data_IF_755178074014
#
_entry.id   IF_755178074014
#
_cell.length_a   1.000
_cell.length_b   1.000
_cell.length_c   1.000
_cell.angle_alpha   90.00
_cell.angle_beta   90.00
_cell.angle_gamma   90.00
#
_symmetry.space_group_name_H-M   'P 1'
#
loop_
_entity.id
_entity.type
_entity.pdbx_description
1 polymer ?
#
# COMPACT_ATOMS: atom_id res chain seq x y z
N UNK A 1 24.83 20.01 30.17
CA UNK A 1 25.89 19.26 29.14
C UNK A 1 25.43 18.41 28.56
N UNK A 2 25.52 17.91 27.54
CA UNK A 2 25.06 16.15 26.74
C UNK A 2 23.94 15.81 26.68
N UNK A 3 22.74 15.86 26.08
CA UNK A 3 22.48 15.19 24.57
C UNK A 3 22.49 15.71 23.34
N UNK A 4 23.52 15.82 22.88
CA UNK A 4 23.46 15.39 21.46
C UNK A 4 23.94 13.53 21.28
N UNK A 5 22.75 13.00 21.13
CA UNK A 5 22.88 11.33 20.56
C UNK A 5 22.72 11.84 19.06
N UNK A 6 23.70 10.91 18.68
CA UNK A 6 23.70 11.69 16.94
C UNK A 6 23.00 10.36 16.44
N UNK A 7 22.05 11.17 15.97
CA UNK A 7 21.85 10.96 14.79
C UNK A 7 22.14 10.63 13.63
N UNK A 8 22.25 8.73 13.62
CA UNK A 8 23.35 8.23 12.50
C UNK A 8 21.97 8.75 11.43
N UNK A 9 22.77 9.78 10.78
CA UNK A 9 21.80 10.03 9.37
C UNK A 9 21.24 8.68 8.50
N UNK A 10 20.27 8.14 8.76
CA UNK A 10 19.76 7.00 7.84
C UNK A 10 20.14 6.89 6.38
N UNK A 11 20.69 6.03 6.19
CA UNK A 11 21.52 5.70 4.57
C UNK A 11 20.08 5.61 3.69
N UNK A 12 20.07 6.47 2.98
CA UNK A 12 19.18 6.43 1.70
C UNK A 12 18.89 5.04 1.14
N UNK A 13 17.37 4.60 0.67
CA UNK A 13 17.74 3.12 0.64
C UNK A 13 18.12 3.24 -1.38
N UNK A 14 18.62 1.96 -1.37
CA UNK A 14 19.01 1.79 -3.05
C UNK A 14 18.10 0.75 -4.01
N UNK A 15 18.29 1.02 -5.19
CA UNK A 15 17.62 0.14 -5.91
C UNK A 15 17.29 -1.56 -5.40
N UNK A 16 17.65 -1.77 -4.64
CA UNK A 16 17.86 -3.21 -3.92
C UNK A 16 16.77 -3.39 -2.98
N UNK A 17 16.84 -2.35 -2.02
CA UNK A 17 15.81 -2.01 -0.69
C UNK A 17 14.71 -2.06 -1.58
N UNK A 18 14.44 -0.99 -2.38
CA UNK A 18 13.03 -1.34 -2.61
C UNK A 18 12.52 -2.20 -3.68
N UNK A 19 13.47 -3.44 -4.73
CA UNK A 19 12.99 -4.27 -4.92
C UNK A 19 12.38 -5.01 -4.10
N UNK A 20 12.84 -5.28 -2.92
CA UNK A 20 13.27 -5.99 -1.60
C UNK A 20 11.51 -5.95 -1.27
N UNK A 21 11.45 -4.22 -0.88
CA UNK A 21 9.94 -4.02 -0.77
C UNK A 21 9.43 -4.18 -1.27
N UNK A 22 9.21 -4.00 -2.79
CA UNK A 22 7.93 -4.26 -3.47
C UNK A 22 7.76 -6.08 -3.66
N UNK A 23 8.90 -6.79 -3.76
CA UNK A 23 8.61 -8.54 -3.33
C UNK A 23 7.93 -8.61 -2.30
N UNK A 24 7.74 -8.20 -0.94
CA UNK A 24 7.23 -7.88 -0.18
C UNK A 24 5.89 -7.57 0.50
N UNK A 25 5.57 -6.50 -0.53
CA UNK A 25 4.17 -5.70 -0.58
C UNK A 25 3.43 -6.82 -1.24
N UNK A 26 3.78 -7.15 -2.26
CA UNK A 26 2.90 -8.39 -2.95
C UNK A 26 2.80 -9.43 -2.60
N UNK A 27 3.81 -10.29 -1.75
CA UNK A 27 3.92 -11.45 -0.19
C UNK A 27 5.14 -11.36 0.28
N UNK A 28 4.39 -10.42 1.62
CA UNK A 28 5.36 -10.70 2.96
C UNK A 28 6.08 -12.17 3.54
N UNK A 29 5.25 -13.12 2.37
CA UNK A 29 6.17 -14.52 3.20
C UNK A 29 7.57 -15.39 1.87
N UNK A 30 7.14 -13.97 0.88
CA UNK A 30 8.27 -14.78 0.02
C UNK A 30 9.28 -15.30 0.73
N UNK A 31 9.98 -16.54 0.39
CA UNK A 31 11.22 -16.94 1.48
C UNK A 31 12.31 -16.00 0.81
N UNK A 32 13.28 -15.92 1.49
CA UNK A 32 14.78 -15.54 1.85
C UNK A 32 15.76 -15.41 0.41
N UNK A 33 15.38 -16.91 0.21
CA UNK A 33 16.10 -17.40 -0.90
C UNK A 33 15.62 -17.19 -2.22
N UNK A 34 14.20 -16.45 -2.01
CA UNK A 34 13.61 -16.48 -4.17
C UNK A 34 13.72 -14.68 -3.98
N UNK A 35 14.00 -13.97 -2.50
CA UNK A 35 14.32 -12.71 -2.42
C UNK A 35 15.65 -12.61 -2.73
N UNK A 36 16.63 -13.49 -2.21
CA UNK A 36 18.23 -13.59 -2.82
C UNK A 36 18.58 -13.42 -4.62
N UNK A 37 18.02 -14.60 -4.68
CA UNK A 37 17.62 -14.90 -6.24
C UNK A 37 17.22 -13.68 -7.25
N UNK A 38 16.37 -12.88 -6.88
CA UNK A 38 15.53 -11.56 -7.56
C UNK A 38 16.75 -10.47 -7.47
N UNK A 39 17.01 -10.28 -6.49
CA UNK A 39 17.97 -9.21 -6.53
C UNK A 39 19.28 -9.63 -6.69
N UNK A 40 19.95 -10.64 -6.97
CA UNK A 40 21.25 -11.24 -7.44
C UNK A 40 22.10 -11.08 -5.94
N UNK A 41 21.68 -11.54 -4.95
CA UNK A 41 22.44 -11.48 -3.70
C UNK A 41 22.14 -12.25 -2.94
N UNK A 42 23.31 -12.70 -1.33
CA UNK A 42 22.98 -14.24 -1.00
C UNK A 42 22.18 -13.39 0.23
N UNK A 43 21.74 -14.70 0.35
CA UNK A 43 20.79 -15.26 1.54
C UNK A 43 20.79 -14.13 3.13
N UNK A 44 22.20 -13.95 3.24
CA UNK A 44 22.69 -13.50 4.44
C UNK A 44 22.48 -12.00 4.36
N UNK A 45 22.96 -11.55 2.95
CA UNK A 45 22.90 -10.10 2.00
C UNK A 45 21.15 -9.68 2.31
N UNK A 46 20.42 -10.45 2.15
CA UNK A 46 19.22 -10.11 2.28
C UNK A 46 18.48 -10.16 3.43
N UNK A 47 19.13 -10.94 4.54
CA UNK A 47 18.57 -10.76 5.70
C UNK A 47 18.73 -9.49 6.34
N UNK A 48 20.12 -9.27 6.14
CA UNK A 48 20.96 -8.25 7.00
C UNK A 48 20.41 -6.48 6.39
N UNK A 49 20.01 -6.26 5.36
CA UNK A 49 19.13 -5.03 4.35
C UNK A 49 17.49 -5.05 5.21
N UNK A 50 17.02 -6.11 5.02
CA UNK A 50 15.67 -5.95 5.77
C UNK A 50 15.71 -5.68 7.23
N UNK A 51 16.99 -6.44 7.94
CA UNK A 51 16.67 -5.92 9.41
C UNK A 51 17.20 -4.76 9.63
N UNK A 52 18.41 -3.65 8.72
CA UNK A 52 18.71 -2.55 9.00
C UNK A 52 16.91 -1.92 8.25
N UNK A 53 16.26 -2.05 7.05
CA UNK A 53 15.16 -1.70 6.96
C UNK A 53 14.14 -1.41 8.16
N UNK A 54 13.99 -2.63 9.27
CA UNK A 54 13.69 -2.64 10.15
C UNK A 54 13.54 -1.80 11.54
N UNK A 55 15.29 -1.85 11.59
CA UNK A 55 15.85 -0.85 12.58
C UNK A 55 15.61 0.62 12.38
N UNK A 56 15.73 1.07 11.26
CA UNK A 56 15.58 2.23 10.79
C UNK A 56 13.60 2.49 10.90
N UNK A 57 12.94 1.96 11.05
CA UNK A 57 11.39 2.31 10.82
C UNK A 57 11.52 1.73 9.42
N UNK A 58 11.42 2.14 8.25
CA UNK A 58 10.97 2.31 7.03
C UNK A 58 9.89 0.97 7.08
N UNK A 59 10.03 -0.33 7.40
CA UNK A 59 9.38 -1.62 7.65
C UNK A 59 9.22 -1.91 8.91
N UNK A 60 7.90 -1.14 9.03
CA UNK A 60 7.49 -1.49 10.84
C UNK A 60 6.82 -2.90 10.88
N UNK A 61 6.57 -3.70 10.21
CA UNK A 61 6.49 -5.09 10.19
C UNK A 61 5.43 -5.89 8.94
N UNK A 62 4.96 -6.95 9.29
CA UNK A 62 4.38 -8.14 7.83
C UNK A 62 3.45 -8.04 8.34
N UNK A 63 2.58 -8.13 7.43
CA UNK A 63 0.71 -8.22 7.70
C UNK A 63 0.16 -8.86 7.13
N UNK A 64 -1.13 -9.51 7.66
CA UNK A 64 -1.90 -10.72 6.92
C UNK A 64 -3.48 -9.66 7.24
N UNK A 65 -4.26 -9.80 6.01
CA UNK A 65 -5.75 -9.12 6.37
C UNK A 65 -6.60 -10.37 4.85
N UNK A 66 -7.61 -10.18 5.24
CA UNK A 66 -8.97 -10.23 4.45
C UNK A 66 -9.09 -9.55 3.24
N UNK A 67 -8.86 -9.85 2.08
CA UNK A 67 -8.23 -9.04 0.92
C UNK A 67 -9.55 -8.20 0.37
N UNK A 68 -9.98 -7.27 -0.16
CA UNK A 68 -11.11 -6.57 -0.76
C UNK A 68 -11.98 -7.49 -1.54
N UNK A 69 -11.00 -8.30 -2.38
CA UNK A 69 -11.96 -9.21 -3.49
C UNK A 69 -12.45 -10.03 -2.55
N UNK A 70 -11.90 -10.88 -1.95
CA UNK A 70 -12.48 -11.99 -1.23
C UNK A 70 -13.93 -10.87 -0.10
N UNK A 71 -13.77 -9.72 0.50
CA UNK A 71 -14.94 -8.74 0.91
C UNK A 71 -15.92 -8.34 0.02
N UNK A 72 -15.85 -8.36 -1.14
CA UNK A 72 -17.02 -8.03 -2.07
C UNK A 72 -16.32 -6.18 -2.25
N UNK A 73 -15.29 -5.79 -1.75
CA UNK A 73 -15.38 -4.21 -1.27
C UNK A 73 -14.33 -3.09 -2.27
N UNK A 74 -14.37 -2.23 -1.92
CA UNK A 74 -13.64 -1.51 -2.99
C UNK A 74 -13.09 -0.51 -2.35
N UNK A 75 -11.27 -0.18 -3.13
CA UNK A 75 -10.59 0.78 -2.56
C UNK A 75 -10.70 2.10 -3.55
N UNK A 76 -10.53 2.73 -2.88
CA UNK A 76 -10.77 4.16 -2.95
C UNK A 76 -9.84 5.45 -3.16
N UNK A 77 -9.54 6.26 -4.04
CA UNK A 77 -8.61 7.09 -3.74
C UNK A 77 -9.55 8.10 -4.05
N UNK A 78 -9.59 9.44 -2.56
CA UNK A 78 -10.30 10.72 -2.65
C UNK A 78 -8.92 11.63 -2.55
N UNK A 79 -8.84 12.79 -3.63
CA UNK A 79 -7.93 13.57 -3.32
C UNK A 79 -7.82 15.21 -3.63
N UNK A 80 -7.00 15.80 -3.65
CA UNK A 80 -7.46 17.32 -3.83
C UNK A 80 -7.01 18.15 -2.83
N UNK A 81 -6.83 19.71 -3.64
CA UNK A 81 -6.28 20.41 -2.99
C UNK A 81 -6.71 20.97 -1.25
N UNK A 82 -6.30 20.54 0.22
CA UNK A 82 -6.58 21.02 1.35
C UNK A 82 -6.76 22.80 1.41
N UNK A 83 -7.92 23.41 1.59
CA UNK A 83 -7.96 24.23 2.66
C UNK A 83 -7.67 24.22 4.28
N UNK A 84 -7.37 23.12 4.88
CA UNK A 84 -7.20 22.71 6.10
C UNK A 84 -5.96 23.57 6.76
N UNK A 85 -5.97 24.49 7.39
CA UNK A 85 -4.87 25.08 8.37
C UNK A 85 -4.78 24.77 9.89
N UNK A 86 -3.90 24.06 10.29
CA UNK A 86 -2.91 23.13 10.05
C UNK A 86 -3.61 21.82 9.33
N UNK A 87 -2.66 21.42 8.39
CA UNK A 87 -3.52 20.26 7.28
C UNK A 87 -2.97 18.88 8.20
N UNK A 88 -2.30 19.32 9.36
CA UNK A 88 -1.95 17.86 10.10
C UNK A 88 -2.98 17.35 10.99
N UNK A 89 -3.89 18.75 11.50
CA UNK A 89 -4.95 18.36 12.03
C UNK A 89 -5.96 17.62 11.54
N UNK A 90 -6.25 18.12 10.04
CA UNK A 90 -7.35 17.38 9.33
C UNK A 90 -6.93 16.01 9.32
N UNK A 91 -5.56 15.43 8.69
CA UNK A 91 -4.93 14.13 9.03
C UNK A 91 -5.76 13.02 9.94
N UNK A 92 -5.41 13.85 11.05
CA UNK A 92 -5.93 13.27 12.58
C UNK A 92 -7.61 12.86 12.61
N UNK A 93 -8.45 14.03 11.97
CA UNK A 93 -9.82 13.87 11.96
C UNK A 93 -10.00 12.84 11.06
N UNK A 94 -9.58 13.09 10.06
CA UNK A 94 -9.90 11.72 8.75
C UNK A 94 -9.49 10.25 9.52
N UNK A 95 -9.06 10.31 10.19
CA UNK A 95 -8.43 8.76 10.78
C UNK A 95 -10.06 8.62 11.78
N UNK A 96 -10.49 9.40 12.58
CA UNK A 96 -12.14 8.97 12.70
C UNK A 96 -13.20 7.93 12.25
N UNK A 97 -13.08 7.83 11.05
CA UNK A 97 -13.64 7.14 9.91
C UNK A 97 -13.04 5.84 9.91
N UNK A 98 -13.63 4.74 10.16
CA UNK A 98 -12.92 3.35 9.68
C UNK A 98 -12.77 2.91 8.38
N UNK A 99 -13.32 3.35 7.37
CA UNK A 99 -12.95 3.73 6.06
C UNK A 99 -11.54 4.06 5.18
N UNK A 100 -11.22 5.51 6.19
CA UNK A 100 -9.85 5.68 5.98
C UNK A 100 -8.56 4.72 6.25
N UNK A 101 -8.10 4.28 5.62
CA UNK A 101 -6.77 3.61 5.52
C UNK A 101 -5.47 4.18 5.48
N UNK A 102 -5.26 5.51 4.79
CA UNK A 102 -4.07 6.09 4.57
C UNK A 102 -4.40 7.13 3.90
N UNK A 103 -3.39 8.27 4.73
CA UNK A 103 -3.43 9.88 4.22
C UNK A 103 -2.62 10.24 3.96
N UNK A 104 -1.83 10.83 3.20
CA UNK A 104 -0.54 11.46 2.48
C UNK A 104 -0.73 13.07 1.72
N UNK A 105 0.19 13.45 3.00
CA UNK A 105 0.28 15.38 2.53
C UNK A 105 1.55 15.49 1.40
N UNK A 106 0.94 16.50 0.40
CA UNK A 106 1.71 16.44 -0.55
C UNK A 106 2.07 18.25 -1.21
N UNK A 107 2.97 18.53 -1.77
CA UNK A 107 3.27 19.83 -2.13
C UNK A 107 1.89 20.53 -2.22
N UNK A 108 1.70 21.83 -1.84
CA UNK A 108 0.46 22.62 -1.89
C UNK A 108 -0.43 22.32 -0.88
N UNK A 109 -0.52 21.58 0.56
CA UNK A 109 -1.67 20.80 0.82
C UNK A 109 -2.33 19.82 0.46
N UNK A 110 -1.63 19.36 -0.85
CA UNK A 110 -2.33 18.45 -1.61
C UNK A 110 -2.79 17.19 -0.60
N UNK A 111 -4.05 16.66 -0.35
CA UNK A 111 -4.66 15.48 0.26
C UNK A 111 -4.57 14.48 -0.66
N UNK A 112 -4.33 13.30 -0.42
CA UNK A 112 -4.28 12.01 -0.54
C UNK A 112 -5.26 10.91 0.28
N UNK A 113 -6.26 10.65 0.35
CA UNK A 113 -6.63 9.68 1.51
C UNK A 113 -7.58 8.33 0.41
N UNK A 114 -7.03 7.30 1.11
CA UNK A 114 -7.22 6.27 0.84
C UNK A 114 -8.15 5.45 1.53
N UNK A 115 -9.30 4.74 0.95
CA UNK A 115 -10.48 4.32 1.50
C UNK A 115 -10.75 3.16 1.17
N UNK A 116 -11.22 2.06 2.30
CA UNK A 116 -11.95 1.03 1.72
C UNK A 116 -13.41 1.14 2.13
N UNK A 117 -14.10 0.54 1.10
CA UNK A 117 -15.80 0.73 1.35
C UNK A 117 -15.87 -0.02 0.78
N UNK A 118 -16.87 -0.58 1.63
CA UNK A 118 -17.84 -2.23 1.92
C UNK A 118 -18.26 -2.39 0.33
N UNK A 119 -19.30 -1.16 0.27
CA UNK A 119 -19.88 -1.11 -1.10
C UNK A 119 -20.06 0.21 -1.84
N UNK A 120 -20.41 -0.09 -3.14
CA UNK A 120 -20.58 1.27 -3.89
C UNK A 120 -21.43 2.63 -3.30
N UNK A 121 -22.80 2.10 -2.28
CA UNK A 121 -23.84 2.62 -1.38
C UNK A 121 -23.03 3.86 -0.31
N UNK A 122 -21.79 3.29 0.17
CA UNK A 122 -20.88 4.06 0.96
C UNK A 122 -20.20 5.32 0.43
N UNK A 123 -19.83 5.32 -1.00
CA UNK A 123 -19.07 6.36 -1.67
C UNK A 123 -19.90 7.66 -1.38
N UNK A 124 -20.66 7.68 -1.16
CA UNK A 124 -21.21 9.16 -1.20
C UNK A 124 -20.88 9.67 0.14
N UNK A 125 -21.62 9.24 1.02
CA UNK A 125 -21.00 9.49 2.36
C UNK A 125 -19.79 9.48 3.03
N UNK A 126 -18.74 8.78 2.78
CA UNK A 126 -17.21 8.94 2.87
C UNK A 126 -16.88 10.08 1.77
N UNK A 127 -17.11 10.25 0.37
CA UNK A 127 -16.58 11.65 0.00
C UNK A 127 -16.90 12.48 0.56
N UNK A 128 -18.41 13.04 1.12
CA UNK A 128 -18.37 13.96 1.67
C UNK A 128 -17.86 13.90 2.98
N UNK A 129 -17.57 12.88 3.90
CA UNK A 129 -16.92 13.57 5.15
C UNK A 129 -15.47 13.85 5.05
N UNK A 130 -14.84 12.93 3.49
CA UNK A 130 -13.55 13.68 3.53
C UNK A 130 -13.43 14.85 3.28
N UNK A 131 -14.37 15.46 2.25
CA UNK A 131 -14.59 16.72 1.73
C UNK A 131 -14.38 17.89 2.75
N UNK A 132 -15.49 17.39 3.86
CA UNK A 132 -15.65 18.45 4.93
C UNK A 132 -14.51 18.56 5.42
N UNK A 133 -14.11 17.23 6.30
CA UNK A 133 -12.78 16.98 7.13
C UNK A 133 -11.59 17.57 6.62
N UNK A 134 -10.96 17.35 5.40
CA UNK A 134 -10.46 17.53 5.14
C UNK A 134 -9.81 19.34 4.58
N UNK A 135 -11.66 19.70 4.50
CA UNK A 135 -11.78 20.75 3.64
C UNK A 135 -11.26 21.07 2.23
N UNK A 136 -11.69 20.16 1.43
CA UNK A 136 -11.54 19.75 0.13
C UNK A 136 -12.21 20.02 -0.70
N UNK A 137 -12.50 22.01 -1.43
CA UNK A 137 -13.78 21.84 -2.19
C UNK A 137 -14.08 21.14 -2.85
N UNK A 138 -13.17 20.65 -4.13
CA UNK A 138 -13.73 20.05 -5.12
C UNK A 138 -12.37 18.44 -4.81
N UNK A 139 -12.43 18.09 -4.53
CA UNK A 139 -12.21 16.38 -4.20
C UNK A 139 -12.45 15.52 -5.61
N UNK A 140 -11.57 15.14 -6.45
CA UNK A 140 -11.30 13.83 -7.16
C UNK A 140 -11.68 12.51 -6.15
N UNK A 141 -12.48 11.77 -6.40
CA UNK A 141 -12.91 10.72 -6.26
C UNK A 141 -12.65 9.01 -7.27
N UNK A 142 -11.46 8.53 -7.09
CA UNK A 142 -11.72 7.59 -7.64
C UNK A 142 -10.90 6.27 -7.44
N UNK A 143 -12.20 5.39 -7.60
CA UNK A 143 -12.05 3.89 -7.45
C UNK A 143 -11.42 3.17 -8.20
N UNK A 144 -10.13 2.43 -7.47
CA UNK A 144 -8.55 1.84 -7.63
C UNK A 144 -9.21 0.54 -8.44
N UNK A 145 -8.81 0.71 -9.93
CA UNK A 145 -8.52 -0.79 -10.64
C UNK A 145 -7.25 -1.35 -10.91
N UNK A 146 -7.57 -2.20 -9.64
CA UNK A 146 -6.09 -2.96 -9.52
C UNK A 146 -6.09 -4.18 -10.70
N UNK A 147 -6.87 -4.38 -11.87
CA UNK A 147 -6.89 -5.14 -12.95
C UNK A 147 -7.24 -6.18 -12.21
N UNK A 148 -8.73 -6.36 -12.91
CA UNK A 148 -9.51 -7.81 -12.53
C UNK A 148 -10.86 -7.25 -12.81
N UNK A 149 -12.23 -8.29 -12.70
CA UNK A 149 -13.40 -8.15 -12.22
C UNK A 149 -13.78 -7.39 -11.23
N UNK A 150 -14.53 -6.36 -11.19
CA UNK A 150 -15.67 -6.34 -9.99
C UNK A 150 -15.54 -6.73 -8.53
N UNK A 151 -15.26 -6.73 -7.49
CA UNK A 151 -15.07 -7.79 -6.51
C UNK A 151 -16.70 -8.13 -6.68
N UNK A 152 -17.07 -9.26 -6.47
CA UNK A 152 -17.73 -10.57 -6.22
C UNK A 152 -17.83 -11.30 -5.11
N UNK A 153 -18.34 -11.06 -4.12
CA UNK A 153 -18.11 -12.22 -3.11
C UNK A 153 -17.97 -13.60 -3.37
N UNK A 154 -16.84 -14.44 -3.85
CA UNK A 154 -16.35 -15.46 -4.38
C UNK A 154 -16.32 -16.63 -3.09
N UNK A 155 -16.39 -16.56 -1.97
CA UNK A 155 -16.40 -17.65 -1.17
C UNK A 155 -16.52 -16.69 0.24
N UNK A 156 -17.30 -17.10 0.86
CA UNK A 156 -16.96 -16.76 2.93
C UNK A 156 -16.09 -17.68 3.27
N UNK A 157 -15.23 -16.95 4.09
CA UNK A 157 -14.24 -17.57 4.81
C UNK A 157 -14.77 -18.44 5.99
N UNK A 158 -14.67 -19.90 6.07
CA UNK A 158 -14.96 -20.23 7.41
C UNK A 158 -14.22 -19.74 8.89
N UNK A 159 -14.44 -20.37 9.68
CA UNK A 159 -14.20 -20.41 11.15
C UNK A 159 -12.81 -20.50 11.50
N UNK A 160 -12.02 -21.23 10.53
CA UNK A 160 -10.65 -21.72 10.12
C UNK A 160 -9.78 -20.13 9.39
N UNK A 161 -10.41 -20.12 8.57
CA UNK A 161 -9.38 -19.21 7.69
C UNK A 161 -9.84 -17.64 8.35
N UNK A 162 -10.90 -17.27 9.36
CA UNK A 162 -10.35 -16.34 10.15
C UNK A 162 -9.27 -16.44 11.32
N UNK A 163 -9.56 -17.49 12.04
CA UNK A 163 -8.36 -17.51 12.97
C UNK A 163 -7.21 -17.67 12.54
N UNK A 164 -6.94 -18.40 11.12
CA UNK A 164 -5.54 -18.28 10.23
C UNK A 164 -5.52 -16.72 10.28
N UNK A 165 -5.92 -15.82 9.48
CA UNK A 165 -6.08 -15.21 9.22
C UNK A 165 -5.55 -13.86 10.54
N UNK A 166 -5.90 -13.48 11.57
CA UNK A 166 -5.92 -13.53 12.87
C UNK A 166 -4.61 -13.70 13.41
N UNK A 167 -4.21 -14.42 13.48
CA UNK A 167 -2.78 -15.07 13.89
C UNK A 167 -1.76 -14.71 12.99
N UNK A 168 -2.02 -14.19 12.00
CA UNK A 168 -0.99 -13.83 11.30
C UNK A 168 -1.41 -12.07 10.92
N UNK A 169 -2.47 -11.32 11.34
CA UNK A 169 -2.57 -10.41 11.39
C UNK A 169 -1.54 -9.04 11.73
N UNK A 170 -0.90 -9.49 12.44
CA UNK A 170 0.49 -8.42 13.18
C UNK A 170 1.85 -9.01 12.79
N UNK A 171 1.85 -10.27 12.60
CA UNK A 171 3.29 -11.11 11.65
C UNK A 171 2.37 -12.15 10.63
N UNK A 172 2.56 -11.32 10.11
CA UNK A 172 2.42 -12.48 8.67
C UNK A 172 3.72 -13.84 8.52
N UNK A 173 4.25 -13.93 8.76
CA UNK A 173 5.53 -14.61 9.03
C UNK A 173 5.26 -15.70 9.90
N UNK A 174 4.39 -15.41 10.99
CA UNK A 174 4.77 -16.07 11.97
C UNK A 174 4.65 -17.88 11.74
N UNK A 175 5.27 -18.20 12.06
CA UNK A 175 5.44 -20.10 12.19
C UNK A 175 3.92 -20.84 11.77
N UNK A 176 3.90 -22.10 11.22
CA UNK A 176 2.82 -22.40 10.44
C UNK A 176 2.48 -23.05 12.12
N UNK A 177 3.44 -23.92 12.98
CA UNK A 177 3.26 -25.03 13.72
C UNK A 177 2.87 -24.20 14.69
N UNK A 178 3.30 -23.19 15.50
CA UNK A 178 2.73 -21.94 16.36
C UNK A 178 1.17 -21.39 15.83
N UNK A 179 0.96 -21.16 14.36
CA UNK A 179 -0.70 -21.10 14.22
C UNK A 179 -1.82 -22.14 14.87
N UNK A 180 -0.98 -23.35 13.99
CA UNK A 180 -1.68 -24.99 14.38
C UNK A 180 -2.17 -25.46 15.81
N UNK A 181 -0.53 -25.14 16.81
CA UNK A 181 -1.38 -25.13 17.96
C UNK A 181 -2.40 -24.35 18.38
N UNK A 182 -2.36 -22.86 17.81
CA UNK A 182 -3.10 -22.06 18.45
C UNK A 182 -4.73 -21.90 18.36
N UNK A 183 -5.06 -22.48 16.59
CA UNK A 183 -6.22 -22.85 15.91
C UNK A 183 -6.57 -24.31 16.57
N UNK A 184 -5.88 -24.88 17.37
CA UNK A 184 -6.07 -26.42 17.49
C UNK A 184 -6.38 -27.07 15.98
N UNK A 185 -5.62 -27.20 15.11
CA UNK A 185 -5.28 -27.43 14.01
C UNK A 185 -4.07 -28.11 13.45
N UNK A 186 -4.46 -28.96 12.66
CA UNK A 186 -2.81 -29.66 12.10
C UNK A 186 -1.71 -28.22 11.24
N UNK A 187 -0.81 -28.66 11.42
CA UNK A 187 0.08 -27.69 10.74
C UNK A 187 -0.15 -28.16 9.06
N UNK A 188 -0.39 -29.12 8.65
CA UNK A 188 -1.30 -29.56 7.67
C UNK A 188 -2.46 -28.73 6.65
N UNK A 189 -3.25 -29.00 7.50
CA UNK A 189 -4.23 -28.07 7.17
C UNK A 189 -4.41 -26.83 7.27
N UNK A 190 -3.51 -26.18 8.36
CA UNK A 190 -3.05 -24.59 8.18
C UNK A 190 -2.80 -24.15 6.95
N UNK A 191 -1.45 -24.97 6.76
CA UNK A 191 -0.89 -24.91 5.30
C UNK A 191 -1.83 -24.94 3.86
N UNK A 192 -3.28 -25.89 3.98
CA UNK A 192 -3.63 -26.26 2.74
C UNK A 192 -4.52 -24.52 2.74
N UNK A 193 -5.36 -24.40 4.03
CA UNK A 193 -5.93 -23.35 4.06
C UNK A 193 -5.38 -21.83 3.97
N UNK A 194 -4.05 -21.81 4.25
CA UNK A 194 -3.39 -20.25 3.57
C UNK A 194 -3.34 -20.31 2.28
N UNK A 195 -2.61 -21.46 1.72
CA UNK A 195 -2.13 -21.84 0.36
C UNK A 195 -3.49 -21.48 -0.45
N UNK A 196 -4.09 -22.07 -0.26
CA UNK A 196 -5.71 -21.54 -0.78
C UNK A 196 -6.30 -20.20 -1.01
N UNK A 197 -5.87 -19.80 0.57
CA UNK A 197 -6.07 -18.04 0.39
C UNK A 197 -5.71 -17.68 -0.51
N UNK A 198 -3.99 -17.62 -0.59
CA UNK A 198 -2.99 -16.92 -1.50
C UNK A 198 -3.25 -17.16 -2.85
N UNK A 199 -3.63 -18.54 -3.36
CA UNK A 199 -3.40 -18.88 -4.52
C UNK A 199 -4.87 -18.08 -4.99
N UNK A 200 -6.40 -17.84 -4.81
CA UNK A 200 -6.79 -16.94 -5.12
C UNK A 200 -6.97 -15.81 -4.57
N UNK A 201 -6.34 -15.38 -4.00
CA UNK A 201 -6.17 -13.96 -3.75
C UNK A 201 -7.13 -13.19 -2.38
N UNK A 202 -7.73 -13.91 -1.56
CA UNK A 202 -8.09 -13.73 -0.71
C UNK A 202 -7.72 -13.41 0.14
N UNK A 203 -6.56 -13.62 0.72
CA UNK A 203 -5.56 -12.91 1.97
C UNK A 203 -4.79 -11.67 1.19
N UNK A 204 -4.40 -10.46 1.67
CA UNK A 204 -3.64 -9.98 1.40
C UNK A 204 -2.42 -9.80 2.42
N UNK A 205 -1.05 -10.73 1.98
CA UNK A 205 -0.50 -10.66 2.72
C UNK A 205 0.83 -9.01 2.43
N UNK A 206 0.95 -8.33 3.21
CA UNK A 206 2.00 -7.50 2.58
C UNK A 206 2.77 -7.03 4.38
N UNK A 207 3.57 -6.15 3.94
CA UNK A 207 4.31 -5.15 5.26
C UNK A 207 3.77 -3.66 5.16
N UNK A 208 4.10 -3.06 6.76
CA UNK A 208 3.89 -2.12 6.72
C UNK A 208 5.04 -0.81 6.24
N UNK A 209 5.45 -0.32 5.47
CA UNK A 209 6.14 0.40 4.68
C UNK A 209 5.63 2.13 5.46
N UNK A 210 6.68 2.75 5.81
CA UNK A 210 6.90 3.94 5.96
C UNK A 210 7.99 4.49 5.00
N UNK A 211 8.05 5.17 3.73
CA UNK A 211 9.20 5.57 3.27
C UNK A 211 9.72 6.94 3.96
N UNK A 212 8.32 7.80 3.89
CA UNK A 212 8.56 9.08 4.51
C UNK A 212 9.89 8.60 5.75
N UNK A 213 9.95 7.79 6.95
CA UNK A 213 11.38 7.55 7.66
C UNK A 213 12.74 7.74 7.00
N UNK A 214 12.61 7.60 5.56
CA UNK A 214 13.92 7.33 4.53
C UNK A 214 14.06 8.96 4.09
N UNK A 215 15.38 8.80 3.60
CA UNK A 215 15.76 10.48 3.34
C UNK A 215 15.40 10.44 1.28
N UNK A 216 14.84 9.58 1.14
CA UNK A 216 14.12 9.20 -0.45
C UNK A 216 13.08 10.18 -0.83
N UNK A 217 13.25 10.70 -1.87
CA UNK A 217 11.47 11.37 -2.49
C UNK A 217 10.65 10.74 -2.95
N UNK A 218 9.77 10.69 -2.23
CA UNK A 218 7.99 9.98 -2.77
C UNK A 218 7.62 11.04 -3.86
N UNK A 219 6.74 10.38 -4.90
CA UNK A 219 6.37 11.47 -5.67
C UNK A 219 5.13 10.56 -5.88
N UNK A 220 3.76 11.01 -6.55
CA UNK A 220 2.72 11.23 -7.61
C UNK A 220 2.71 11.97 -8.11
N UNK A 221 3.53 10.97 -9.57
CA UNK A 221 2.78 11.83 -10.92
C UNK A 221 1.24 11.69 -10.88
N UNK A 222 0.48 13.22 -11.47
CA UNK A 222 -0.50 13.16 -12.30
C UNK A 222 -0.24 12.80 -13.84
N UNK A 223 -0.98 11.92 -14.71
CA UNK A 223 -0.61 12.04 -15.55
C UNK A 223 -1.93 11.12 -16.30
N UNK A 224 -1.92 11.89 -17.57
CA UNK A 224 -3.61 11.78 -17.86
C UNK A 224 -2.89 11.26 -19.54
N UNK A 225 -3.42 10.10 -20.34
CA UNK A 225 -3.25 9.52 -21.76
C UNK A 225 -3.87 10.56 -22.46
N UNK A 226 -3.44 10.82 -23.76
CA UNK A 226 -4.03 10.74 -24.87
C UNK A 226 -4.88 10.53 -25.22
N UNK A 227 -6.15 10.81 -25.77
CA UNK A 227 -7.77 10.07 -26.34
C UNK A 227 -7.03 9.29 -27.18
N UNK A 228 -7.97 7.83 -27.33
CA UNK A 228 -7.72 6.80 -27.60
C UNK A 228 -6.62 6.00 -27.42
N UNK A 229 -5.20 6.62 -26.61
CA UNK A 229 -4.54 5.90 -25.70
C UNK A 229 -4.80 4.72 -24.76
N UNK A 230 -4.35 3.26 -25.00
CA UNK A 230 -4.39 2.33 -23.59
C UNK A 230 -3.20 2.24 -22.99
N UNK A 231 -2.82 2.69 -21.74
CA UNK A 231 -1.80 2.48 -21.21
C UNK A 231 -1.77 1.06 -20.81
N UNK A 232 -0.63 -0.21 -20.89
CA UNK A 232 -0.20 -1.27 -20.48
C UNK A 232 0.49 -0.88 -19.40
N UNK A 233 -0.10 -1.06 -17.48
CA UNK A 233 0.02 -0.92 -16.70
C UNK A 233 1.34 -1.46 -16.54
N UNK A 234 1.09 -3.04 -16.72
CA UNK A 234 2.17 -3.83 -16.15
C UNK A 234 3.80 -3.38 -17.07
N UNK A 235 3.90 -3.56 -18.60
CA UNK A 235 4.82 -3.55 -19.06
C UNK A 235 5.17 -1.95 -18.44
N UNK A 236 4.40 -1.09 -18.78
CA UNK A 236 4.79 0.34 -18.14
C UNK A 236 5.48 0.98 -17.10
N UNK A 237 4.88 -0.25 -15.77
CA UNK A 237 5.72 0.23 -14.45
C UNK A 237 7.08 -1.21 -14.23
N UNK A 238 6.65 -1.65 -15.22
CA UNK A 238 8.26 -3.29 -15.12
C UNK A 238 9.40 -2.49 -16.04
N UNK A 239 9.41 -1.70 -17.11
CA UNK A 239 10.10 -0.74 -17.42
C UNK A 239 10.80 0.62 -16.74
N UNK A 240 10.38 1.11 -16.02
CA UNK A 240 10.64 2.41 -15.28
C UNK A 240 10.71 1.83 -13.72
N UNK A 241 11.30 0.14 -13.05
CA UNK A 241 11.13 -0.08 -11.95
C UNK A 241 12.87 0.49 -12.18
N UNK A 242 13.56 0.68 -10.79
CA UNK A 242 12.74 0.41 -9.66
C UNK A 242 12.34 1.56 -8.93
N UNK A 243 12.29 2.89 -10.35
CA UNK A 243 11.99 4.17 -10.35
C UNK A 243 10.34 4.38 -10.29
N UNK A 244 9.70 3.78 -10.93
CA UNK A 244 8.13 3.60 -10.98
C UNK A 244 7.55 2.11 -10.05
N UNK A 245 7.39 2.54 -8.85
CA UNK A 245 6.48 1.54 -8.11
C UNK A 245 5.59 0.54 -8.52
N UNK A 246 4.60 1.61 -8.29
CA UNK A 246 3.09 1.09 -8.95
C UNK A 246 2.34 2.10 -9.65
N UNK A 247 1.09 1.67 -10.58
CA UNK A 247 0.60 2.59 -11.29
C UNK A 247 -1.04 2.70 -10.95
N UNK A 248 -1.60 3.95 -10.10
CA UNK A 248 -3.02 3.31 -10.09
C UNK A 248 -3.66 4.29 -11.23
N UNK A 249 -5.00 3.41 -11.80
CA UNK A 249 -5.62 3.74 -12.15
C UNK A 249 -7.27 3.73 -12.23
N UNK A 250 -8.35 3.99 -12.71
CA UNK A 250 -9.15 4.57 -11.88
C UNK A 250 -10.83 3.34 -13.37
N UNK A 251 -11.91 3.25 -12.32
CA UNK A 251 -12.79 2.45 -13.15
C UNK A 251 -13.50 3.83 -13.45
N UNK A 252 -14.16 5.10 -13.25
CA UNK A 252 -14.42 5.94 -13.09
C UNK A 252 -13.84 7.02 -13.70
N UNK A 253 -12.84 7.48 -13.84
CA UNK A 253 -11.69 8.16 -14.34
C UNK A 253 -11.31 7.97 -15.78
N UNK A 254 -11.28 7.46 -17.00
CA UNK A 254 -10.68 7.55 -17.47
C UNK A 254 -9.63 8.36 -18.45
N UNK A 255 -8.54 7.33 -18.43
CA UNK A 255 -7.45 8.27 -18.77
C UNK A 255 -6.65 9.17 -17.43
N UNK A 256 -6.88 8.78 -15.90
CA UNK A 256 -6.54 9.61 -15.34
C UNK A 256 -5.52 8.21 -15.08
N UNK A 257 -4.34 8.54 -14.15
CA UNK A 257 -3.24 7.52 -14.05
C UNK A 257 -2.51 8.49 -12.82
N UNK A 258 -1.99 7.86 -11.68
CA UNK A 258 -1.11 7.93 -10.79
C UNK A 258 0.23 7.12 -10.58
N UNK A 259 0.84 7.73 -11.10
CA UNK A 259 2.31 6.94 -10.89
C UNK A 259 3.15 7.28 -9.76
N UNK A 260 2.86 6.51 -8.63
CA UNK A 260 4.04 6.48 -7.68
C UNK A 260 5.05 5.98 -7.55
N UNK A 261 5.92 7.22 -7.53
CA UNK A 261 7.31 6.94 -8.10
C UNK A 261 8.32 7.35 -6.23
N UNK A 262 9.59 6.30 -6.55
CA UNK A 262 10.60 6.73 -5.46
C UNK A 262 11.90 7.36 -6.36
N UNK A 263 12.82 8.29 -6.14
CA UNK A 263 14.03 8.73 -6.25
C UNK A 263 14.90 9.25 -5.28
N UNK A 264 15.87 8.95 -5.24
CA UNK A 264 16.82 9.28 -4.43
C UNK A 264 17.30 10.87 -4.42
N UNK A 265 17.08 11.62 -5.37
CA UNK A 265 16.94 13.27 -5.26
C UNK A 265 16.33 13.40 -6.28
N UNK A 266 16.28 15.41 -6.22
CA UNK A 266 15.28 15.81 -7.29
C UNK A 266 15.92 15.88 -7.95
N UNK A 267 17.46 15.94 -8.84
CA UNK A 267 17.71 15.40 -10.05
C UNK A 267 17.36 14.53 -10.67
N UNK A 268 17.50 13.54 -10.11
CA UNK A 268 16.62 11.91 -10.65
C UNK A 268 15.01 11.79 -10.70
N UNK A 269 14.38 12.95 -10.03
CA UNK A 269 13.31 13.26 -10.29
C UNK A 269 12.73 13.69 -11.24
N UNK A 270 13.30 14.85 -11.74
CA UNK A 270 13.36 15.69 -12.95
C UNK A 270 13.48 14.24 -14.53
N UNK A 271 15.21 14.28 -14.26
CA UNK A 271 14.88 13.03 -14.84
C UNK A 271 14.11 11.96 -15.11
N UNK A 272 13.35 11.56 -14.47
CA UNK A 272 12.09 10.57 -14.69
C UNK A 272 11.17 11.04 -14.90
N UNK A 273 10.60 12.19 -14.52
CA UNK A 273 9.67 12.77 -15.43
C UNK A 273 9.66 13.46 -16.72
N UNK A 274 10.96 13.68 -17.40
CA UNK A 274 11.74 14.18 -18.33
C UNK A 274 11.09 12.71 -19.88
N UNK A 275 11.95 11.65 -18.75
CA UNK A 275 11.55 10.22 -19.70
C UNK A 275 10.14 9.84 -19.52
N UNK A 276 9.33 9.81 -18.66
CA UNK A 276 7.58 9.66 -18.88
C UNK A 276 7.09 10.47 -19.87
N UNK A 277 7.48 11.93 -20.12
CA UNK A 277 7.10 12.49 -20.82
C UNK A 277 7.49 12.48 -22.54
N UNK A 278 8.79 12.19 -22.73
CA UNK A 278 9.11 11.36 -24.28
C UNK A 278 8.65 10.14 -24.55
N UNK A 279 8.22 9.17 -23.35
CA UNK A 279 6.98 8.34 -24.00
C UNK A 279 5.78 8.52 -24.97
N UNK A 280 5.35 9.94 -24.67
CA UNK A 280 4.50 10.54 -25.84
C UNK A 280 2.97 9.69 -26.29
N UNK A 281 2.64 8.71 -24.78
CA UNK A 281 1.63 8.76 -24.60
C UNK A 281 0.52 9.07 -23.62
N UNK A 282 1.13 10.44 -22.71
CA UNK A 282 0.75 11.14 -22.28
C UNK A 282 0.36 12.52 -22.77
N UNK A 283 -0.91 13.57 -22.60
CA UNK A 283 -0.98 14.49 -22.81
C UNK A 283 -0.30 15.69 -21.68
N UNK A 284 -0.24 15.13 -20.31
CA UNK A 284 0.09 15.77 -19.03
C UNK A 284 0.66 14.91 -18.06
N UNK A 285 1.63 15.50 -17.15
CA UNK A 285 2.59 14.64 -16.77
C UNK A 285 3.33 15.70 -15.79
N UNK A 286 2.17 15.53 -14.33
CA UNK A 286 2.81 16.74 -13.29
C UNK A 286 3.38 16.23 -11.89
N UNK A 287 4.13 15.94 -11.09
CA UNK A 287 4.89 15.51 -10.18
C UNK A 287 3.56 16.35 -8.95
N UNK A 288 3.86 15.55 -7.85
CA UNK A 288 3.51 15.91 -6.60
C UNK A 288 4.25 15.73 -5.93
N UNK A 289 5.38 16.15 -4.93
CA UNK A 289 5.95 15.44 -3.86
C UNK A 289 5.29 15.29 -2.54
N UNK A 290 5.53 14.15 -2.24
CA UNK A 290 4.87 13.37 -0.85
C UNK A 290 5.77 13.97 0.59
N UNK A 291 5.02 14.73 1.24
CA UNK A 291 6.23 15.13 2.93
C UNK A 291 5.54 14.02 3.82
N UNK A 292 4.51 13.65 4.13
CA UNK A 292 4.58 12.92 4.81
C UNK A 292 3.15 12.03 4.89
N UNK A 293 3.31 10.72 5.64
CA UNK A 293 1.92 9.96 5.28
C UNK A 293 1.11 8.89 6.43
N UNK A 294 0.58 8.77 6.77
CA UNK A 294 0.15 7.50 8.20
C UNK A 294 -0.97 6.61 7.67
N UNK A 295 -1.09 5.60 8.32
CA UNK A 295 -1.86 4.36 7.95
C UNK A 295 -2.64 4.36 9.17
N UNK A 296 -3.29 4.18 9.01
CA UNK A 296 -4.75 3.84 10.11
C UNK A 296 -6.03 2.66 10.16
N UNK A 297 -5.81 1.92 11.06
CA UNK A 297 -6.55 0.57 11.28
C UNK A 297 -8.06 0.90 10.68
N UNK A 298 -8.80 0.11 9.71
CA UNK A 298 -9.87 -0.01 9.16
C UNK A 298 -11.28 -1.01 9.44
N UNK A 299 -12.26 -1.13 9.55
CA UNK A 299 -13.22 -1.79 8.99
C UNK A 299 -12.97 -3.70 9.24
N UNK A 300 -11.55 -3.68 8.43
CA UNK A 300 -11.00 -4.87 7.78
C UNK A 300 -10.75 -5.53 9.09
N UNK A 301 -9.82 -4.82 9.70
CA UNK A 301 -8.81 -4.51 10.81
C UNK A 301 -10.00 -5.23 11.80
N UNK A 302 -10.81 -4.08 12.09
CA UNK A 302 -11.85 -4.96 13.54
C UNK A 302 -12.80 -5.89 13.22
N UNK A 303 -13.03 -6.54 11.63
CA UNK A 303 -13.60 -7.36 11.15
C UNK A 303 -13.16 -8.35 11.23
N UNK A 304 -11.38 -8.31 11.19
CA UNK A 304 -10.39 -9.60 11.19
C UNK A 304 -10.59 -10.07 12.77
N UNK A 305 -10.42 -8.95 13.97
CA UNK A 305 -10.56 -9.06 15.42
C UNK A 305 -11.88 -10.24 15.87
N UNK A 306 -13.18 -9.39 15.39
CA UNK A 306 -14.55 -9.77 15.43
C UNK A 306 -14.61 -11.31 15.49
N UNK A 307 -14.15 -11.63 14.16
CA UNK A 307 -14.37 -12.83 13.55
C UNK A 307 -13.52 -14.24 13.79
N UNK A 308 -11.90 -13.36 14.37
CA UNK A 308 -10.84 -14.50 14.39
C UNK A 308 -10.80 -14.31 15.71
N UNK A 309 -11.28 -14.03 16.71
CA UNK A 309 -11.09 -14.42 18.21
C UNK A 309 -12.62 -15.57 18.12
N UNK A 310 -13.77 -15.89 17.63
CA UNK A 310 -14.21 -16.35 18.43
C UNK A 310 -14.07 -18.01 18.44
N UNK A 311 -14.35 -18.42 19.25
CA UNK A 311 -14.20 -19.72 19.57
C UNK A 311 -14.40 -21.26 18.82
N UNK A 312 -14.22 -22.04 18.38
CA UNK A 312 -14.84 -23.24 17.78
C UNK A 312 -15.86 -23.46 18.70
#
# INVERSE_FOLDING_TARGET
MSYLASRQSSEAMDETDILLILSLLVNSRTPYQVLAERVHLSVNAVHKRLQTLIEEGVVQGFTAKPSLYALGAYDVLIHGQSRASPVSDAMKRLSSNDSVYWVTVASGNYLYVGCYIRSIAELEGVAEFIRGTAEIPEPKVGIINWGGAPPTPVKPFDDLDWQIIYQLKDDSRKPLAEIAETVNASAKTVRRHLDDMIQNHYIDMGLKWYPDKGNDIMTIFHARTRPGVRLNQQDFTMRYLPNLLYTMTFSNLPGEHLLVTWTRSMKELKELGERIEREGVFESVSPNILYTGDIYPTWRDKLTEERGKQPT
#
